data_IF_880472945157
#
_entry.id   IF_880472945157
#
_cell.length_a   1.000
_cell.length_b   1.000
_cell.length_c   1.000
_cell.angle_alpha   90.00
_cell.angle_beta   90.00
_cell.angle_gamma   90.00
#
_symmetry.space_group_name_H-M   'P 1'
#
loop_
_entity.id
_entity.type
_entity.pdbx_description
1 polymer ?
#
# COMPACT_ATOMS: atom_id res chain seq x y z
N UNK A 1 -9.08 -27.12 19.83
CA UNK A 1 -9.76 -25.03 20.14
C UNK A 1 -11.29 -25.16 19.65
N UNK A 2 -12.37 -25.42 20.70
CA UNK A 2 -13.41 -25.11 20.10
C UNK A 2 -14.11 -23.75 19.12
N UNK A 3 -14.53 -23.91 18.00
CA UNK A 3 -14.90 -22.74 16.78
C UNK A 3 -15.72 -22.22 17.81
N UNK A 4 -15.63 -20.50 17.62
CA UNK A 4 -16.55 -19.35 18.34
C UNK A 4 -17.54 -19.12 17.43
N UNK A 5 -18.74 -19.35 17.72
CA UNK A 5 -19.95 -19.56 16.85
C UNK A 5 -20.77 -18.07 17.02
N UNK A 6 -21.07 -17.52 18.47
CA UNK A 6 -21.73 -16.82 19.13
C UNK A 6 -20.64 -15.20 18.15
N UNK A 7 -21.71 -14.72 17.44
CA UNK A 7 -20.95 -13.07 16.71
C UNK A 7 -20.90 -12.05 17.74
N UNK A 8 -21.76 -11.88 18.85
CA UNK A 8 -20.95 -11.19 20.09
C UNK A 8 -19.35 -11.47 20.11
N UNK A 9 -18.56 -12.85 20.82
CA UNK A 9 -17.76 -13.28 20.71
C UNK A 9 -16.86 -12.88 19.59
N UNK A 10 -17.06 -12.96 18.48
CA UNK A 10 -16.36 -12.97 16.83
C UNK A 10 -16.25 -11.11 16.85
N UNK A 11 -16.94 -10.85 17.28
CA UNK A 11 -17.03 -9.19 16.92
C UNK A 11 -15.68 -8.61 18.24
N UNK A 12 -15.95 -9.37 19.30
CA UNK A 12 -14.69 -8.83 20.66
C UNK A 12 -13.72 -8.95 20.11
N UNK A 13 -13.39 -10.83 20.00
CA UNK A 13 -11.95 -11.28 19.25
C UNK A 13 -11.53 -10.19 18.06
N UNK A 14 -12.40 -9.49 17.28
CA UNK A 14 -11.96 -9.22 16.08
C UNK A 14 -11.46 -7.44 16.52
N UNK A 15 -11.89 -6.99 17.62
CA UNK A 15 -11.90 -5.90 18.74
C UNK A 15 -10.08 -6.12 19.04
N UNK A 16 -9.97 -7.62 19.84
CA UNK A 16 -8.77 -7.44 20.14
C UNK A 16 -7.47 -8.04 19.58
N UNK A 17 -8.43 -8.65 18.39
CA UNK A 17 -6.74 -8.88 16.95
C UNK A 17 -6.49 -6.96 16.56
N UNK A 18 -7.27 -6.33 16.73
CA UNK A 18 -6.95 -4.73 16.16
C UNK A 18 -6.29 -4.31 17.24
N UNK A 19 -6.29 -4.42 18.79
CA UNK A 19 -6.02 -3.98 19.61
C UNK A 19 -4.31 -4.39 19.46
N UNK A 20 -4.16 -5.73 19.50
CA UNK A 20 -2.75 -6.03 19.57
C UNK A 20 -1.77 -6.21 17.87
N UNK A 21 -2.64 -5.87 16.69
CA UNK A 21 -1.78 -5.17 15.37
C UNK A 21 -1.53 -4.15 15.70
N UNK A 22 -2.38 -3.30 16.70
CA UNK A 22 -1.86 -1.52 16.58
C UNK A 22 -0.47 -1.52 17.63
N UNK A 23 -0.59 -2.01 18.53
CA UNK A 23 0.36 -2.75 19.51
C UNK A 23 1.63 -3.12 18.84
N UNK A 24 1.55 -4.32 18.28
CA UNK A 24 2.36 -5.03 17.41
C UNK A 24 3.36 -3.92 16.64
N UNK A 25 2.20 -2.82 15.46
CA UNK A 25 2.88 -2.10 14.27
C UNK A 25 3.58 -1.06 14.98
N UNK A 26 3.25 -0.21 16.32
CA UNK A 26 3.76 0.82 17.56
C UNK A 26 4.81 -0.03 17.49
N UNK A 27 5.40 -0.73 18.36
CA UNK A 27 6.52 -1.58 18.50
C UNK A 27 7.18 -1.90 17.51
N UNK A 28 6.89 -2.63 16.44
CA UNK A 28 8.04 -2.34 15.62
C UNK A 28 8.09 -1.01 14.70
N UNK A 29 7.45 -0.32 14.64
CA UNK A 29 7.72 1.40 14.29
C UNK A 29 8.76 1.49 15.64
N UNK A 30 8.44 1.39 16.82
CA UNK A 30 9.67 2.37 17.70
C UNK A 30 10.95 1.38 17.46
N UNK A 31 11.20 0.36 17.57
CA UNK A 31 12.24 -0.71 16.86
C UNK A 31 12.95 -0.13 16.17
N UNK A 32 12.07 -0.08 15.11
CA UNK A 32 12.98 0.69 13.83
C UNK A 32 13.06 2.23 13.48
N UNK A 33 12.41 2.83 14.50
CA UNK A 33 12.65 4.39 14.32
C UNK A 33 13.98 4.96 15.79
N UNK A 34 14.08 3.51 16.31
CA UNK A 34 15.60 3.88 17.37
C UNK A 34 16.72 3.15 16.41
N UNK A 35 16.59 2.39 15.42
CA UNK A 35 17.92 1.89 14.42
C UNK A 35 18.04 3.08 13.39
N UNK A 36 17.25 3.86 13.13
CA UNK A 36 16.93 5.22 12.28
C UNK A 36 18.03 6.47 13.02
N UNK A 37 17.52 6.29 14.28
CA UNK A 37 18.12 7.37 14.95
C UNK A 37 19.33 7.37 15.25
N UNK A 38 19.92 5.84 15.74
CA UNK A 38 20.83 5.70 15.99
C UNK A 38 22.05 4.87 15.10
N UNK A 39 21.82 4.02 14.38
CA UNK A 39 22.47 3.72 13.23
C UNK A 39 22.21 4.12 11.73
N UNK A 40 21.40 4.96 11.46
CA UNK A 40 21.04 5.64 9.72
C UNK A 40 19.71 4.74 9.41
N UNK A 41 19.62 4.68 7.56
CA UNK A 41 19.09 4.42 6.88
C UNK A 41 18.99 3.33 6.85
N UNK A 42 20.48 3.28 7.08
CA UNK A 42 21.04 1.66 6.38
C UNK A 42 21.20 0.47 7.32
N UNK A 43 21.38 1.10 8.59
CA UNK A 43 21.19 0.23 10.11
C UNK A 43 19.53 -0.47 10.24
N UNK A 44 18.60 0.61 9.70
CA UNK A 44 17.27 0.40 9.95
C UNK A 44 17.13 -0.84 8.68
N UNK A 45 17.33 -0.60 7.50
CA UNK A 45 17.37 -1.30 6.47
C UNK A 45 18.06 -2.70 6.52
N UNK A 46 18.77 -3.06 7.33
CA UNK A 46 19.58 -4.61 7.67
C UNK A 46 19.19 -4.93 8.75
N UNK A 47 18.20 -4.26 9.15
CA UNK A 47 16.98 -5.14 10.20
C UNK A 47 16.04 -5.86 9.75
N UNK A 48 15.77 -7.23 10.42
CA UNK A 48 15.19 -8.06 9.49
C UNK A 48 13.47 -7.52 9.74
N UNK A 49 13.35 -6.97 11.05
CA UNK A 49 12.06 -6.34 11.39
C UNK A 49 11.72 -5.40 10.15
N UNK A 50 12.64 -4.68 9.74
CA UNK A 50 12.23 -3.38 8.49
C UNK A 50 11.02 -4.53 7.49
N UNK A 51 11.92 -5.63 6.81
CA UNK A 51 11.25 -6.23 5.69
C UNK A 51 10.33 -7.06 6.01
N UNK A 52 9.93 -7.41 7.37
CA UNK A 52 8.74 -7.99 8.01
C UNK A 52 7.45 -6.94 7.85
N UNK A 53 8.02 -5.49 8.52
CA UNK A 53 6.84 -4.78 8.48
C UNK A 53 6.45 -4.45 6.86
N UNK A 54 7.35 -4.39 6.13
CA UNK A 54 7.21 -3.96 4.33
C UNK A 54 6.24 -4.82 3.93
N UNK A 55 6.91 -6.01 4.19
CA UNK A 55 5.51 -7.15 3.73
C UNK A 55 4.36 -7.51 3.98
N UNK A 56 4.55 -6.87 5.02
CA UNK A 56 2.87 -7.35 6.05
C UNK A 56 2.00 -6.01 5.63
N UNK A 57 3.02 -4.58 5.62
CA UNK A 57 1.72 -3.47 5.34
C UNK A 57 1.62 -3.02 3.84
N UNK A 58 2.10 -3.70 3.17
CA UNK A 58 1.91 -4.38 1.75
C UNK A 58 0.67 -5.23 1.86
N UNK A 59 0.84 -6.29 2.01
CA UNK A 59 -0.37 -7.00 2.32
C UNK A 59 -1.14 -6.64 2.58
N UNK A 60 -1.05 -6.07 4.10
CA UNK A 60 -2.47 -5.22 4.67
C UNK A 60 -3.02 -3.99 3.66
N UNK A 61 -2.44 -3.69 2.96
CA UNK A 61 -2.93 -2.40 1.82
C UNK A 61 -3.21 -3.11 0.96
N UNK A 62 -3.48 -3.96 -0.06
CA UNK A 62 -4.18 -4.77 -1.05
C UNK A 62 -5.36 -5.48 0.03
N UNK A 63 -5.50 -6.32 0.86
CA UNK A 63 -6.55 -6.52 1.39
C UNK A 63 -7.52 -5.70 2.17
N UNK A 64 -7.12 -4.12 2.41
CA UNK A 64 -7.80 -3.14 2.83
C UNK A 64 -8.36 -2.42 1.42
N UNK A 65 -7.94 -2.39 0.15
CA UNK A 65 -8.34 -1.86 -0.85
C UNK A 65 -9.07 -3.05 -1.83
N UNK A 66 -9.52 -4.15 -1.05
CA UNK A 66 -10.07 -5.27 -1.59
C UNK A 66 -11.22 -4.79 -0.92
N UNK A 67 -11.71 -4.96 0.24
CA UNK A 67 -12.42 -4.31 0.79
C UNK A 67 -13.25 -3.09 0.79
N UNK A 68 -12.12 -2.02 0.37
CA UNK A 68 -12.60 -0.82 0.07
C UNK A 68 -13.28 -0.79 -1.42
N UNK A 69 -12.79 -1.65 -2.42
CA UNK A 69 -13.65 -1.63 -3.32
C UNK A 69 -14.95 -2.57 -3.59
N UNK A 70 -15.23 -3.19 -2.53
CA UNK A 70 -16.76 -4.04 -2.05
C UNK A 70 -17.68 -2.61 -1.65
N UNK A 71 -17.24 -1.61 -0.69
CA UNK A 71 -17.95 -0.85 0.28
C UNK A 71 -18.24 0.66 -0.60
N UNK A 72 -17.46 0.50 -1.87
CA UNK A 72 -17.49 1.73 -2.81
C UNK A 72 -19.13 1.49 -3.17
N UNK A 73 -19.84 2.70 -3.21
CA UNK A 73 -21.05 2.81 -3.60
C UNK A 73 -21.08 3.06 -5.30
N UNK A 74 -21.89 2.28 -5.94
CA UNK A 74 -22.03 1.79 -7.49
C UNK A 74 -21.67 2.86 -8.63
N UNK A 75 -20.66 4.05 -8.39
CA UNK A 75 -20.89 4.86 -9.51
C UNK A 75 -19.43 5.65 -10.04
N UNK A 76 -18.31 4.81 -9.28
CA UNK A 76 -17.35 5.36 -10.03
C UNK A 76 -16.56 4.26 -11.77
N UNK A 77 -16.94 4.62 -12.22
CA UNK A 77 -17.00 4.79 -13.49
C UNK A 77 -15.18 3.55 -13.49
N UNK A 78 -14.77 2.76 -13.80
CA UNK A 78 -13.70 2.51 -13.69
C UNK A 78 -12.78 2.72 -14.54
N UNK A 79 -13.02 3.28 -15.89
CA UNK A 79 -11.66 3.62 -17.07
C UNK A 79 -11.83 5.15 -16.63
N UNK A 80 -12.81 5.97 -15.92
CA UNK A 80 -12.56 7.62 -15.44
C UNK A 80 -11.53 7.61 -14.59
N UNK A 81 -11.99 6.03 -13.42
CA UNK A 81 -10.95 6.10 -12.03
C UNK A 81 -9.35 5.85 -12.50
N UNK A 82 -9.40 4.79 -13.76
CA UNK A 82 -7.83 4.81 -13.67
C UNK A 82 -7.49 5.78 -14.65
N UNK A 83 -7.92 6.38 -15.40
CA UNK A 83 -6.99 7.82 -16.45
C UNK A 83 -7.12 8.48 -15.05
N UNK A 84 -7.83 8.76 -14.44
CA UNK A 84 -7.27 9.95 -13.10
C UNK A 84 -6.41 9.37 -12.19
N UNK A 85 -6.42 7.84 -12.06
CA UNK A 85 -5.01 7.19 -11.37
C UNK A 85 -3.73 7.14 -11.77
N UNK A 86 -3.79 6.93 -12.97
CA UNK A 86 -2.84 7.12 -14.11
C UNK A 86 -2.13 8.66 -14.12
N UNK A 87 -2.77 9.28 -14.57
CA UNK A 87 -2.46 10.70 -14.55
C UNK A 87 -1.87 11.51 -13.12
N UNK A 88 -2.29 10.58 -12.15
CA UNK A 88 -1.47 11.27 -10.72
C UNK A 88 -0.20 10.43 -10.68
N UNK A 89 -0.06 9.26 -10.65
CA UNK A 89 1.05 8.36 -10.78
C UNK A 89 2.05 9.07 -11.90
N UNK A 90 1.89 9.37 -13.09
CA UNK A 90 3.03 9.82 -13.98
C UNK A 90 2.92 11.07 -13.56
N UNK A 91 2.17 12.36 -12.63
CA UNK A 91 2.76 13.37 -12.16
C UNK A 91 3.64 12.84 -10.91
N UNK A 92 3.27 12.15 -9.81
CA UNK A 92 4.34 12.06 -8.74
C UNK A 92 5.63 11.17 -9.73
N UNK A 93 5.69 10.14 -10.22
CA UNK A 93 6.63 9.86 -10.85
C UNK A 93 7.59 11.04 -11.87
N UNK A 94 6.97 11.87 -12.23
CA UNK A 94 7.77 12.81 -12.96
C UNK A 94 8.65 14.11 -12.07
N UNK A 95 7.40 14.34 -10.97
CA UNK A 95 7.94 15.19 -10.08
C UNK A 95 9.10 14.83 -8.57
N UNK A 96 9.24 13.52 -8.84
CA UNK A 96 10.09 12.95 -7.70
C UNK A 96 11.43 12.23 -8.72
N UNK A 97 10.99 11.79 -10.02
CA UNK A 97 12.28 11.70 -10.96
C UNK A 97 13.35 13.58 -10.95
N UNK A 98 12.19 14.24 -11.01
CA UNK A 98 12.86 15.65 -11.48
C UNK A 98 13.70 16.27 -9.55
N UNK A 99 13.34 15.86 -9.01
CA UNK A 99 13.97 16.31 -7.53
C UNK A 99 15.63 15.11 -7.19
N UNK A 100 14.75 14.40 -8.11
CA UNK A 100 15.91 13.03 -7.70
C UNK A 100 17.38 13.98 -8.38
N UNK A 101 16.92 14.23 -9.79
CA UNK A 101 17.73 14.93 -10.75
C UNK A 101 18.81 16.08 -10.41
N UNK A 102 17.90 16.54 -9.23
CA UNK A 102 18.96 17.99 -8.80
C UNK A 102 19.66 18.09 -7.57
N UNK A 103 19.61 16.59 -6.84
CA UNK A 103 19.76 16.41 -5.76
C UNK A 103 21.48 16.23 -6.23
N UNK A 104 22.36 16.90 -5.10
CA UNK A 104 24.08 16.50 -5.61
C UNK A 104 24.49 15.39 -5.53
N UNK A 105 25.30 14.76 -6.49
CA UNK A 105 25.69 13.41 -6.73
C UNK A 105 25.00 12.21 -7.64
N UNK A 106 23.95 13.15 -7.69
CA UNK A 106 23.00 12.09 -9.14
C UNK A 106 22.99 12.74 -10.60
N UNK A 107 22.49 12.13 -11.53
CA UNK A 107 22.76 12.34 -12.99
C UNK A 107 21.33 12.61 -13.08
N UNK A 108 21.12 12.88 -14.08
CA UNK A 108 19.75 13.23 -15.17
C UNK A 108 18.85 12.15 -15.27
N UNK A 109 19.94 10.64 -15.55
CA UNK A 109 19.85 9.37 -15.84
C UNK A 109 19.47 8.52 -14.57
N UNK A 110 19.87 8.86 -13.57
CA UNK A 110 19.18 8.48 -11.99
C UNK A 110 18.17 9.44 -11.71
N UNK A 111 17.52 10.35 -12.00
CA UNK A 111 16.39 10.55 -11.90
C UNK A 111 15.00 9.98 -12.70
N UNK A 112 15.61 9.92 -14.12
CA UNK A 112 14.78 9.15 -14.85
C UNK A 112 14.38 7.62 -14.66
N UNK A 113 15.75 6.77 -13.82
CA UNK A 113 15.60 5.52 -13.80
C UNK A 113 14.98 5.31 -12.20
N UNK A 114 14.96 6.05 -11.23
CA UNK A 114 14.27 6.33 -10.05
C UNK A 114 12.65 6.76 -10.93
N UNK A 115 12.43 7.48 -11.81
CA UNK A 115 10.69 7.88 -12.01
C UNK A 115 10.36 6.90 -12.33
N UNK A 116 11.11 6.40 -13.46
CA UNK A 116 10.58 4.42 -14.16
C UNK A 116 10.06 3.42 -13.07
N UNK A 117 10.88 3.85 -11.86
CA UNK A 117 10.97 2.33 -11.01
C UNK A 117 9.74 2.46 -10.36
N UNK A 118 9.64 4.17 -9.97
CA UNK A 118 8.13 4.35 -9.36
C UNK A 118 7.09 4.41 -9.69
N UNK A 119 6.86 4.26 -11.57
CA UNK A 119 6.01 4.14 -12.36
C UNK A 119 5.98 2.74 -12.63
N UNK A 120 6.38 1.84 -12.71
CA UNK A 120 6.76 0.28 -13.23
C UNK A 120 5.90 -0.28 -11.54
N UNK A 121 6.03 0.13 -10.43
CA UNK A 121 5.77 -0.35 -9.13
C UNK A 121 4.32 0.35 -8.72
N UNK A 122 4.08 1.68 -9.12
CA UNK A 122 2.95 2.20 -9.06
C UNK A 122 1.86 1.26 -10.30
N UNK A 123 1.83 1.19 -11.30
CA UNK A 123 1.08 0.55 -12.38
C UNK A 123 0.52 -0.45 -11.78
N UNK A 124 1.03 -1.74 -10.76
CA UNK A 124 0.78 -2.90 -10.54
C UNK A 124 -0.30 -2.62 -9.83
N UNK A 125 -0.38 -1.52 -8.33
CA UNK A 125 -1.83 -1.51 -7.60
C UNK A 125 -2.86 -0.91 -8.39
N UNK A 126 -2.35 -0.46 -9.75
CA UNK A 126 -4.03 0.36 -10.55
C UNK A 126 -4.14 -0.46 -11.43
N UNK A 127 -3.54 -1.22 -11.85
CA UNK A 127 -4.26 -2.68 -12.19
C UNK A 127 -4.72 -3.35 -11.56
N UNK A 128 -4.33 -3.57 -10.86
CA UNK A 128 -5.45 -4.58 -9.58
C UNK A 128 -6.63 -4.14 -8.77
N UNK A 129 -6.53 -2.33 -8.91
CA UNK A 129 -7.75 -1.93 -8.35
C UNK A 129 -8.63 -1.95 -10.38
N UNK A 130 -7.95 -1.93 -10.89
CA UNK A 130 -8.79 -1.88 -12.20
C UNK A 130 -9.97 -3.18 -12.63
N UNK A 131 -9.20 -4.02 -12.03
CA UNK A 131 -9.24 -5.64 -12.50
C UNK A 131 -10.54 -5.71 -11.53
N UNK A 132 -9.97 -5.42 -10.06
CA UNK A 132 -11.57 -5.94 -9.00
C UNK A 132 -12.58 -4.53 -9.60
N UNK A 133 -12.24 -3.51 -9.94
CA UNK A 133 -13.78 -2.87 -10.23
C UNK A 133 -14.67 -2.98 -11.74
N UNK A 134 -13.49 -3.48 -12.64
CA UNK A 134 -14.26 -4.19 -13.76
C UNK A 134 -14.86 -5.28 -13.50
N UNK A 135 -14.52 -6.13 -13.08
CA UNK A 135 -15.36 -7.59 -13.07
C UNK A 135 -16.40 -7.78 -11.55
N UNK A 136 -16.60 -6.25 -10.90
CA UNK A 136 -17.91 -5.59 -10.24
C UNK A 136 -18.86 -5.16 -11.05
N UNK A 137 -18.22 -4.76 -12.18
CA UNK A 137 -19.29 -3.76 -13.06
C UNK A 137 -19.60 -4.79 -14.08
N UNK A 138 -18.86 -5.97 -14.45
CA UNK A 138 -19.67 -7.20 -15.44
C UNK A 138 -20.50 -8.05 -14.62
N UNK A 139 -20.07 -8.21 -13.18
CA UNK A 139 -21.24 -8.63 -12.16
C UNK A 139 -22.76 -8.00 -12.18
N UNK A 140 -22.34 -6.45 -11.71
CA UNK A 140 -23.86 -5.91 -11.60
C UNK A 140 -24.07 -5.31 -12.99
N UNK A 141 -23.93 -5.69 -13.81
CA UNK A 141 -25.09 -5.90 -15.37
C UNK A 141 -25.70 -7.23 -15.45
N UNK A 142 -24.90 -8.11 -15.19
CA UNK A 142 -25.90 -9.70 -15.03
C UNK A 142 -27.46 -9.54 -14.11
N UNK A 143 -26.98 -8.98 -12.74
CA UNK A 143 -28.31 -8.97 -12.27
C UNK A 143 -29.56 -8.04 -12.66
#
# INVERSE_FOLDING_TARGET
MKKITDERLVLQNLKNIRIAYIVQTVGILGILGYDLVTKGLDGMRENPLWLVFIITTVISAYLSMSISADHENNKVNPQKSLSISLVVLVLISTVVGFFVSLTDGFTITNGVIVGGILFICGLIPIVYIYNLRKKRQDDNIEE
#
